data_IF_561132837014
#
_entry.id   IF_561132837014
#
_cell.length_a   1.000
_cell.length_b   1.000
_cell.length_c   1.000
_cell.angle_alpha   90.00
_cell.angle_beta   90.00
_cell.angle_gamma   90.00
#
_symmetry.space_group_name_H-M   'P 1'
#
loop_
_entity.id
_entity.type
_entity.pdbx_description
1 polymer ?
#
# COMPACT_ATOMS: atom_id res chain seq x y z
N UNK A 1 17.92 -13.86 20.58
CA UNK A 1 18.10 -12.84 19.83
C UNK A 1 16.82 -11.92 19.64
N UNK A 2 16.18 -10.92 19.53
CA UNK A 2 14.86 -10.00 19.40
C UNK A 2 13.85 -10.39 18.13
N UNK A 3 13.25 -11.06 18.53
CA UNK A 3 12.17 -10.97 17.19
C UNK A 3 11.39 -10.05 16.69
N UNK A 4 12.09 -9.02 15.67
CA UNK A 4 11.65 -7.62 15.50
C UNK A 4 10.50 -7.68 14.27
N UNK A 5 9.16 -7.11 14.15
CA UNK A 5 8.09 -7.26 13.25
C UNK A 5 8.32 -6.90 12.13
N UNK A 6 9.48 -6.03 11.56
CA UNK A 6 10.12 -6.03 10.30
C UNK A 6 11.34 -5.81 10.25
N UNK A 7 11.97 -6.47 9.51
CA UNK A 7 13.55 -6.28 9.02
C UNK A 7 13.75 -6.39 7.72
N UNK A 8 14.05 -5.28 7.06
CA UNK A 8 14.32 -4.82 5.72
C UNK A 8 15.23 -5.72 5.44
N UNK A 9 15.12 -6.18 4.31
CA UNK A 9 16.52 -7.16 3.84
C UNK A 9 16.67 -6.51 1.95
N UNK A 10 17.83 -6.04 2.05
CA UNK A 10 18.55 -5.79 0.85
C UNK A 10 19.54 -6.55 0.02
N UNK A 11 19.46 -6.30 -1.21
CA UNK A 11 20.70 -6.99 -2.38
C UNK A 11 21.78 -5.63 -2.00
N UNK A 12 22.78 -5.91 -0.78
CA UNK A 12 23.45 -4.97 -1.13
C UNK A 12 24.48 -4.83 -2.10
N UNK A 13 25.09 -5.34 -2.75
CA UNK A 13 25.83 -5.30 -3.71
C UNK A 13 24.90 -4.64 -5.08
N UNK A 14 24.22 -5.09 -5.23
CA UNK A 14 23.20 -4.69 -6.43
C UNK A 14 22.92 -3.00 -6.13
N UNK A 15 22.48 -2.92 -4.93
CA UNK A 15 21.91 -1.77 -4.25
C UNK A 15 23.36 -0.54 -4.61
N UNK A 16 24.40 -1.12 -4.25
CA UNK A 16 25.76 -0.44 -4.39
C UNK A 16 26.28 0.01 -5.65
N UNK A 17 25.89 -0.71 -6.34
CA UNK A 17 26.44 -0.61 -8.02
C UNK A 17 25.23 0.12 -8.53
N UNK A 18 23.83 -0.01 -8.73
CA UNK A 18 23.14 1.24 -9.27
C UNK A 18 22.95 2.30 -8.77
N UNK A 19 23.83 2.37 -7.15
CA UNK A 19 23.74 3.95 -6.55
C UNK A 19 25.21 4.30 -7.37
N UNK A 20 26.34 3.74 -7.20
CA UNK A 20 27.17 4.45 -7.81
C UNK A 20 27.15 4.48 -9.08
N UNK A 21 26.68 3.72 -10.17
CA UNK A 21 26.45 4.39 -11.32
C UNK A 21 25.78 5.69 -11.69
N UNK A 22 24.90 5.99 -10.62
CA UNK A 22 24.02 7.45 -10.55
C UNK A 22 24.84 8.68 -9.69
N UNK A 23 26.16 8.13 -8.75
CA UNK A 23 26.91 9.15 -8.70
C UNK A 23 28.12 9.64 -9.66
N UNK A 24 28.61 8.27 -10.11
CA UNK A 24 29.75 8.16 -11.23
C UNK A 24 29.43 9.43 -12.47
N UNK A 25 27.97 8.91 -12.93
CA UNK A 25 27.30 9.67 -14.25
C UNK A 25 26.74 11.92 -13.79
N UNK A 26 27.04 11.61 -12.01
CA UNK A 26 26.56 13.06 -11.71
C UNK A 26 24.93 13.24 -11.94
N UNK A 27 24.48 12.09 -11.73
CA UNK A 27 22.68 12.24 -12.11
C UNK A 27 22.06 11.19 -11.18
N UNK A 28 21.86 12.05 -9.87
CA UNK A 28 21.28 11.64 -8.43
C UNK A 28 19.60 11.62 -8.76
N UNK A 29 19.54 12.72 -9.25
CA UNK A 29 17.33 13.21 -9.47
C UNK A 29 16.76 12.45 -10.22
N UNK A 30 15.84 12.82 -10.26
CA UNK A 30 14.80 12.42 -11.20
C UNK A 30 15.67 12.50 -12.97
N UNK A 31 15.76 11.24 -12.83
CA UNK A 31 16.61 10.80 -14.87
C UNK A 31 16.45 9.10 -14.79
N UNK A 32 17.18 8.82 -15.63
CA UNK A 32 17.64 7.21 -16.10
C UNK A 32 16.94 6.54 -15.02
N UNK A 33 17.35 6.56 -14.11
CA UNK A 33 16.86 4.86 -13.00
C UNK A 33 15.91 5.23 -12.80
N UNK A 34 15.12 6.48 -12.65
CA UNK A 34 13.69 6.43 -12.54
C UNK A 34 12.75 6.15 -13.38
N UNK A 35 13.29 6.31 -14.80
CA UNK A 35 12.84 6.00 -15.91
C UNK A 35 12.60 4.28 -16.42
N UNK A 36 14.15 3.58 -16.03
CA UNK A 36 14.07 2.37 -15.67
C UNK A 36 13.04 1.55 -15.04
N UNK A 37 13.13 2.47 -13.81
CA UNK A 37 12.49 1.60 -12.73
C UNK A 37 10.57 1.55 -13.37
N UNK A 38 10.32 2.79 -13.93
CA UNK A 38 8.53 2.54 -14.13
C UNK A 38 8.27 1.57 -15.31
N UNK A 39 9.46 1.65 -16.35
CA UNK A 39 9.50 0.81 -17.07
C UNK A 39 9.47 -0.65 -16.93
N UNK A 40 10.29 -1.21 -15.94
CA UNK A 40 10.44 -2.48 -15.49
C UNK A 40 8.89 -2.70 -14.49
N UNK A 41 8.56 -1.67 -13.70
CA UNK A 41 7.12 -1.95 -12.62
C UNK A 41 6.21 -1.99 -13.84
N UNK A 42 5.78 -1.46 -14.99
CA UNK A 42 5.14 -1.48 -16.15
C UNK A 42 5.12 -2.90 -16.66
N UNK A 43 6.38 -3.14 -17.04
CA UNK A 43 6.31 -4.92 -17.22
C UNK A 43 6.06 -6.04 -16.17
N UNK A 44 6.67 -5.73 -15.24
CA UNK A 44 5.81 -6.85 -13.91
C UNK A 44 4.74 -6.71 -13.79
N UNK A 45 3.49 -5.71 -13.98
CA UNK A 45 2.55 -5.61 -13.18
C UNK A 45 1.32 -5.41 -14.48
N UNK A 46 2.04 -5.32 -15.60
CA UNK A 46 1.07 -5.24 -16.55
C UNK A 46 0.16 -3.99 -16.31
N UNK A 47 0.29 -2.98 -16.04
CA UNK A 47 -0.26 -1.89 -15.57
C UNK A 47 0.21 -0.79 -16.84
N UNK A 48 -0.83 0.04 -17.50
CA UNK A 48 -0.37 0.82 -19.02
C UNK A 48 0.73 1.76 -18.71
N UNK A 49 1.10 2.50 -17.21
CA UNK A 49 1.18 3.59 -16.96
C UNK A 49 2.06 2.99 -15.40
N UNK A 50 3.38 3.90 -15.39
CA UNK A 50 3.71 3.71 -13.81
C UNK A 50 4.49 5.13 -13.73
N UNK A 51 4.66 6.03 -12.71
CA UNK A 51 5.34 7.14 -12.25
C UNK A 51 5.38 7.02 -10.95
N UNK A 52 6.88 7.09 -11.27
CA UNK A 52 7.51 7.26 -9.75
C UNK A 52 8.14 8.53 -9.25
N UNK A 53 7.68 7.97 -7.38
CA UNK A 53 7.40 8.77 -6.81
C UNK A 53 7.65 9.00 -5.44
N UNK A 54 7.89 10.18 -4.87
CA UNK A 54 8.63 9.93 -3.29
C UNK A 54 8.11 9.22 -2.40
N UNK A 55 6.92 8.93 -2.22
CA UNK A 55 6.37 8.24 -1.46
C UNK A 55 4.92 7.72 -2.22
N UNK A 56 4.20 6.69 -1.50
CA UNK A 56 2.67 6.25 -1.92
C UNK A 56 1.85 7.13 -1.27
N UNK A 57 1.55 7.92 -0.36
CA UNK A 57 1.24 9.47 -0.15
C UNK A 57 1.11 10.55 -1.05
N UNK A 58 2.27 10.80 -1.53
CA UNK A 58 2.12 11.71 -3.10
C UNK A 58 1.65 11.04 -3.97
N UNK A 59 1.36 9.45 -4.42
CA UNK A 59 1.17 8.88 -5.22
C UNK A 59 -1.19 8.96 -5.28
N UNK A 60 -1.16 8.75 -3.80
CA UNK A 60 -2.54 8.90 -3.19
C UNK A 60 -3.29 10.66 -3.40
N UNK A 61 -2.06 11.77 -3.10
CA UNK A 61 -3.12 12.85 -2.94
C UNK A 61 -2.80 13.58 -4.78
N UNK A 62 -1.75 13.08 -5.09
CA UNK A 62 -2.16 13.29 -7.07
C UNK A 62 -2.95 12.85 -7.67
N UNK A 63 -3.63 11.12 -7.42
CA UNK A 63 -4.35 10.95 -7.60
C UNK A 63 -5.99 11.61 -7.21
N UNK A 64 -6.59 11.98 -6.10
CA UNK A 64 -7.55 12.39 -6.12
C UNK A 64 -7.59 13.66 -6.53
N UNK A 65 -6.32 14.92 -6.20
CA UNK A 65 -6.59 16.32 -6.76
C UNK A 65 -6.84 16.01 -8.45
N UNK A 66 -6.24 15.12 -9.28
CA UNK A 66 -6.55 14.66 -10.82
C UNK A 66 -7.28 14.77 -10.94
N UNK A 67 -8.09 13.15 -10.35
CA UNK A 67 -9.11 12.43 -10.56
C UNK A 67 -10.24 13.87 -10.54
N UNK A 68 -10.05 14.75 -9.39
CA UNK A 68 -11.23 15.54 -9.32
C UNK A 68 -11.28 16.27 -10.59
N UNK A 69 -10.03 17.33 -10.67
CA UNK A 69 -10.40 18.18 -11.51
C UNK A 69 -10.44 17.46 -12.75
N UNK A 70 -10.15 16.02 -13.48
CA UNK A 70 -10.11 15.57 -14.72
C UNK A 70 -11.75 15.40 -14.70
N UNK A 71 -12.08 14.77 -14.00
CA UNK A 71 -13.96 14.51 -14.13
C UNK A 71 -14.42 15.89 -13.04
N UNK A 72 -14.16 16.25 -13.09
CA UNK A 72 -15.26 18.08 -12.28
C UNK A 72 -15.91 17.90 -11.38
N UNK A 73 -15.02 16.98 -10.19
CA UNK A 73 -15.91 17.03 -8.85
C UNK A 73 -15.75 18.37 -8.07
N UNK A 74 -16.71 18.20 -7.33
CA UNK A 74 -16.31 19.30 -6.33
C UNK A 74 -16.25 19.24 -4.76
N UNK A 75 -15.89 20.25 -4.16
CA UNK A 75 -15.47 20.23 -2.75
C UNK A 75 -16.80 19.54 -1.85
N UNK A 76 -16.64 18.57 -0.95
CA UNK A 76 -17.88 18.06 -0.38
C UNK A 76 -17.99 16.57 -1.14
N UNK A 77 -17.74 16.49 -2.62
CA UNK A 77 -18.25 14.99 -2.81
C UNK A 77 -17.98 14.46 -2.32
N UNK A 78 -18.12 12.89 -2.21
CA UNK A 78 -17.62 11.72 -1.20
C UNK A 78 -16.89 10.71 -2.08
N UNK A 79 -16.02 10.15 -1.55
CA UNK A 79 -14.92 9.07 -1.57
C UNK A 79 -15.11 7.58 -0.54
N UNK A 80 -16.35 6.78 -0.99
CA UNK A 80 -16.08 5.97 0.01
C UNK A 80 -14.77 4.77 0.43
N UNK A 81 -14.57 4.96 1.70
CA UNK A 81 -13.45 4.05 2.09
C UNK A 81 -13.52 3.46 2.94
N UNK A 82 -12.07 2.89 3.87
CA UNK A 82 -12.78 2.16 4.82
C UNK A 82 -11.43 3.01 6.16
N UNK A 83 -12.45 2.69 7.35
CA UNK A 83 -11.08 3.19 8.53
C UNK A 83 -10.31 2.55 9.04
N UNK A 84 -10.11 1.01 8.67
CA UNK A 84 -9.20 0.06 8.80
C UNK A 84 -7.71 0.40 7.67
N UNK A 85 -7.21 1.56 7.54
CA UNK A 85 -5.92 1.53 7.20
C UNK A 85 -5.07 2.80 7.67
N UNK A 86 -3.87 2.49 7.05
CA UNK A 86 -2.77 4.02 7.77
C UNK A 86 -3.58 5.15 6.99
N UNK A 87 -3.26 6.07 7.80
CA UNK A 87 -3.73 7.27 7.49
C UNK A 87 -4.17 8.28 6.34
N UNK A 88 -2.64 7.77 5.56
CA UNK A 88 -2.62 8.87 4.44
C UNK A 88 -3.28 8.86 3.47
N UNK A 89 -4.23 6.84 3.05
CA UNK A 89 -5.24 6.72 2.53
C UNK A 89 -6.38 7.87 2.80
N UNK A 90 -6.47 8.04 4.07
CA UNK A 90 -7.94 8.81 4.01
C UNK A 90 -7.44 10.12 4.18
N UNK A 91 -6.34 10.96 4.13
CA UNK A 91 -5.98 12.12 4.42
C UNK A 91 -5.82 13.08 3.04
N UNK A 92 -6.03 11.70 1.85
CA UNK A 92 -5.46 12.22 0.23
C UNK A 92 -6.79 12.53 -0.24
N UNK A 93 -8.11 11.82 0.19
CA UNK A 93 -9.49 12.18 -0.12
C UNK A 93 -9.58 14.06 0.91
N UNK A 94 -9.50 14.03 1.83
CA UNK A 94 -9.15 15.17 2.64
C UNK A 94 -8.91 16.53 1.83
N UNK A 95 -7.09 16.14 1.96
CA UNK A 95 -6.67 17.44 1.18
C UNK A 95 -7.06 17.10 -0.30
N UNK A 96 -7.56 16.74 -1.04
CA UNK A 96 -8.26 16.88 -2.12
C UNK A 96 -9.72 18.06 -1.60
N UNK A 97 -9.88 18.44 -0.92
CA UNK A 97 -11.27 18.99 -0.96
C UNK A 97 -12.81 18.25 -0.57
N UNK A 98 -12.33 16.73 -0.91
CA UNK A 98 -13.31 15.78 -0.68
C UNK A 98 -14.03 15.05 0.66
N UNK A 99 -14.82 14.34 0.88
CA UNK A 99 -15.45 14.42 1.55
C UNK A 99 -15.41 12.72 2.12
N UNK A 100 -14.41 11.78 3.32
CA UNK A 100 -14.68 10.82 3.48
C UNK A 100 -15.38 9.96 3.96
N UNK A 101 -16.24 8.71 3.12
CA UNK A 101 -17.59 8.29 3.87
C UNK A 101 -17.08 6.73 4.02
N UNK A 102 -16.68 6.67 5.46
CA UNK A 102 -16.33 5.32 6.23
C UNK A 102 -17.31 4.17 5.53
N UNK A 103 -17.08 3.07 5.31
CA UNK A 103 -17.70 1.72 4.53
C UNK A 103 -16.83 0.76 5.51
N UNK A 104 -17.80 -0.20 6.64
CA UNK A 104 -17.32 -1.68 7.37
C UNK A 104 -16.26 -2.49 6.76
N UNK A 105 -15.17 -2.65 7.20
CA UNK A 105 -14.56 -4.45 6.63
C UNK A 105 -15.34 -5.54 7.04
N UNK A 106 -15.14 -6.89 6.18
CA UNK A 106 -15.19 -7.93 6.50
C UNK A 106 -14.13 -8.95 7.16
N UNK A 107 -14.62 -9.99 7.17
CA UNK A 107 -13.56 -11.14 8.00
C UNK A 107 -12.05 -10.78 6.39
N UNK A 108 -11.98 -10.49 5.89
CA UNK A 108 -10.49 -10.19 5.17
C UNK A 108 -9.71 -8.77 5.38
N UNK A 109 -10.04 -8.03 6.59
CA UNK A 109 -9.91 -6.84 6.92
C UNK A 109 -9.99 -5.44 5.79
N UNK A 110 -10.07 -5.68 4.60
CA UNK A 110 -10.99 -5.16 3.35
C UNK A 110 -12.37 -4.67 3.44
N UNK A 111 -12.43 -3.77 2.52
CA UNK A 111 -13.98 -3.01 2.68
C UNK A 111 -15.08 -4.36 2.24
N UNK A 112 -15.82 -4.40 3.01
CA UNK A 112 -17.45 -5.08 2.99
C UNK A 112 -18.23 -4.60 1.85
N UNK A 113 -18.20 -5.06 0.36
CA UNK A 113 -19.36 -4.51 -0.53
C UNK A 113 -20.26 -4.76 0.07
N UNK A 114 -21.26 -5.18 0.58
CA UNK A 114 -22.40 -4.88 1.24
C UNK A 114 -22.65 -3.33 1.68
N UNK A 115 -21.12 -3.11 2.70
CA UNK A 115 -21.41 -1.68 3.36
C UNK A 115 -21.08 -0.66 2.47
N UNK A 116 -20.42 -1.14 1.21
CA UNK A 116 -19.84 0.26 0.29
C UNK A 116 -21.24 0.38 -0.44
N UNK A 117 -22.04 -0.83 -0.78
CA UNK A 117 -23.95 -0.29 -1.09
C UNK A 117 -24.23 0.41 -0.83
N UNK A 118 -24.38 0.30 0.87
CA UNK A 118 -24.99 1.08 1.74
C UNK A 118 -24.28 2.20 1.73
N UNK A 119 -23.44 2.82 1.49
CA UNK A 119 -23.10 4.66 2.11
C UNK A 119 -22.92 4.98 0.18
N UNK A 120 -23.26 4.71 -0.63
CA UNK A 120 -23.91 5.19 -2.27
C UNK A 120 -25.07 6.28 -1.97
N UNK A 121 -24.20 7.20 -2.42
CA UNK A 121 -25.17 8.58 -2.47
C UNK A 121 -25.02 9.12 -4.08
N UNK A 122 -25.65 10.62 -3.61
CA UNK A 122 -25.72 11.20 -5.65
C UNK A 122 -24.49 11.90 -5.04
N UNK A 123 -23.53 12.01 -4.17
CA UNK A 123 -22.57 12.76 -4.19
C UNK A 123 -21.14 12.01 -4.25
N UNK A 124 -21.55 10.53 -4.39
CA UNK A 124 -20.61 9.57 -4.06
C UNK A 124 -19.56 9.64 -5.45
N UNK A 125 -18.44 9.20 -5.66
CA UNK A 125 -17.71 9.82 -7.00
C UNK A 125 -17.06 8.57 -7.21
N UNK A 126 -15.93 7.82 -6.28
CA UNK A 126 -15.34 6.80 -6.06
C UNK A 126 -15.20 6.20 -4.79
N UNK A 127 -14.73 4.85 -5.14
CA UNK A 127 -14.00 4.10 -3.83
C UNK A 127 -12.77 3.89 -3.92
N UNK A 128 -12.42 4.20 -3.08
CA UNK A 128 -10.89 3.72 -2.24
C UNK A 128 -10.83 2.32 -1.77
N UNK A 129 -10.86 1.56 -2.60
CA UNK A 129 -10.33 -0.11 -1.79
C UNK A 129 -8.77 -0.03 -1.54
N UNK A 130 -8.12 -0.50 0.00
CA UNK A 130 -7.14 -0.36 0.46
C UNK A 130 -7.02 -2.33 0.61
N UNK A 131 -5.97 -2.79 -0.14
CA UNK A 131 -5.50 -4.15 -0.25
C UNK A 131 -4.76 -4.17 1.03
N UNK A 132 -5.14 -4.20 2.57
CA UNK A 132 -4.61 -4.62 4.21
C UNK A 132 -4.05 -5.81 3.87
N UNK A 133 -2.44 -6.11 4.16
CA UNK A 133 -1.76 -7.02 4.36
C UNK A 133 -1.66 -7.77 3.15
N UNK A 134 -1.89 -7.36 1.83
CA UNK A 134 -1.81 -7.79 0.66
C UNK A 134 -2.71 -8.59 0.48
N UNK A 135 -3.52 -8.54 0.69
CA UNK A 135 -4.79 -9.35 0.62
C UNK A 135 -5.72 -8.54 -0.53
N UNK A 136 -6.58 -9.06 -1.07
CA UNK A 136 -7.29 -8.81 -2.12
C UNK A 136 -8.83 -8.48 -1.81
N UNK A 137 -9.12 -9.41 -0.46
CA UNK A 137 -10.68 -8.74 -0.12
C UNK A 137 -11.79 -9.22 -0.76
N UNK A 138 -12.44 -8.41 -1.24
CA UNK A 138 -13.61 -8.87 -2.13
C UNK A 138 -13.43 -7.97 -2.84
N UNK A 139 -12.43 -7.46 -3.76
CA UNK A 139 -12.21 -6.29 -4.60
C UNK A 139 -12.94 -6.69 -6.36
N UNK A 140 -13.22 -8.01 -6.50
CA UNK A 140 -14.07 -8.02 -7.82
C UNK A 140 -15.31 -7.36 -7.33
N UNK A 141 -15.91 -7.91 -6.47
CA UNK A 141 -17.45 -7.70 -5.87
C UNK A 141 -17.27 -5.93 -6.06
N UNK A 142 -16.50 -5.76 -4.98
CA UNK A 142 -16.09 -3.74 -4.91
C UNK A 142 -16.06 -3.05 -6.75
N UNK A 143 -15.29 -3.77 -7.72
CA UNK A 143 -15.26 -3.44 -9.30
C UNK A 143 -16.47 -3.54 -9.84
N UNK A 144 -17.56 -4.57 -9.38
CA UNK A 144 -18.56 -4.78 -9.67
C UNK A 144 -19.62 -3.22 -9.40
N UNK A 145 -19.60 -3.01 -8.03
CA UNK A 145 -20.46 -2.16 -7.57
C UNK A 145 -20.23 -1.12 -8.17
N UNK A 146 -18.72 -0.63 -8.21
CA UNK A 146 -18.71 0.65 -8.91
C UNK A 146 -18.61 0.90 -10.74
N UNK A 147 -18.63 -0.59 -11.61
CA UNK A 147 -19.46 -0.36 -12.40
C UNK A 147 -20.91 -0.21 -12.49
N UNK A 148 -21.65 -0.64 -11.80
CA UNK A 148 -22.97 -0.57 -11.78
C UNK A 148 -23.07 0.40 -11.43
N UNK A 149 -22.91 1.41 -10.51
CA UNK A 149 -23.15 2.92 -9.91
C UNK A 149 -22.20 4.28 -10.69
N UNK A 150 -21.50 3.51 -11.69
CA UNK A 150 -20.47 4.50 -12.02
C UNK A 150 -19.18 5.34 -11.42
N UNK A 151 -18.63 4.70 -10.22
CA UNK A 151 -18.00 5.05 -9.23
C UNK A 151 -16.70 5.05 -10.23
N UNK A 152 -15.49 5.18 -9.57
CA UNK A 152 -14.09 5.78 -9.77
C UNK A 152 -13.54 4.63 -8.98
N UNK A 153 -13.21 3.35 -9.47
CA UNK A 153 -12.22 2.55 -8.07
C UNK A 153 -10.65 3.04 -8.09
N UNK A 154 -10.52 3.57 -7.03
CA UNK A 154 -9.00 3.84 -6.88
C UNK A 154 -8.64 2.17 -6.01
N UNK A 155 -7.31 2.55 -6.16
CA UNK A 155 -6.40 0.81 -5.25
C UNK A 155 -5.16 1.47 -4.78
N UNK A 156 -5.36 1.30 -3.55
CA UNK A 156 -4.18 1.69 -2.71
C UNK A 156 -3.55 0.60 -2.34
N UNK A 157 -2.53 0.03 -2.74
CA UNK A 157 -1.93 -1.28 -3.40
C UNK A 157 -0.52 -1.28 -2.03
N UNK A 158 -0.46 -0.27 -1.29
CA UNK A 158 0.60 -0.11 -0.71
C UNK A 158 1.00 -1.15 0.06
N UNK A 159 0.17 -2.23 0.28
CA UNK A 159 1.01 -3.83 0.85
C UNK A 159 0.69 -4.75 -0.14
N UNK A 160 0.53 -4.46 -1.53
CA UNK A 160 0.14 -5.14 -2.49
C UNK A 160 1.49 -5.50 -3.39
N UNK A 161 2.46 -5.33 -3.14
CA UNK A 161 3.69 -5.31 -4.12
C UNK A 161 3.88 -6.69 -4.46
N UNK A 162 3.57 -7.35 -5.65
CA UNK A 162 3.56 -8.94 -6.37
C UNK A 162 2.28 -9.89 -5.78
N UNK A 163 1.01 -9.30 -4.98
CA UNK A 163 -0.38 -9.53 -4.91
C UNK A 163 -0.99 -10.33 -5.91
N UNK A 164 -1.35 -11.34 -6.34
CA UNK A 164 -2.03 -11.76 -7.28
C UNK A 164 -3.70 -12.33 -7.12
N UNK A 165 -5.01 -11.59 -7.92
CA UNK A 165 -5.92 -12.40 -7.97
C UNK A 165 -6.25 -13.38 -9.03
N UNK A 166 -6.35 -14.42 -9.23
CA UNK A 166 -6.20 -15.42 -9.88
C UNK A 166 -5.16 -15.38 -11.19
N UNK A 167 -3.75 -15.58 -10.65
CA UNK A 167 -2.59 -15.33 -11.21
C UNK A 167 -2.46 -14.07 -12.03
N UNK A 168 -3.23 -12.88 -12.14
CA UNK A 168 -3.30 -11.76 -12.35
C UNK A 168 -2.49 -10.79 -11.10
N UNK A 169 -1.88 -9.79 -11.28
CA UNK A 169 -1.93 -8.52 -10.63
C UNK A 169 -2.77 -7.48 -10.79
N UNK A 170 -3.93 -7.58 -9.39
CA UNK A 170 -4.92 -6.63 -9.61
C UNK A 170 -4.74 -4.92 -9.77
N UNK A 171 -6.03 -4.23 -10.48
CA UNK A 171 -5.84 -3.50 -10.49
C UNK A 171 -5.77 -2.12 -12.08
N UNK A 172 -6.45 -3.49 -12.85
CA UNK A 172 -6.58 -2.88 -14.52
C UNK A 172 -7.75 -2.19 -14.34
N UNK A 173 -8.59 -2.45 -13.61
CA UNK A 173 -10.06 -1.72 -13.37
C UNK A 173 -10.32 -0.92 -13.19
N UNK A 174 -9.64 -0.37 -12.42
CA UNK A 174 -8.90 0.93 -11.08
C UNK A 174 -8.60 1.83 -11.75
N UNK A 175 -9.09 3.19 -11.87
CA UNK A 175 -8.50 4.74 -12.40
C UNK A 175 -7.23 4.84 -11.62
N UNK A 176 -6.49 4.55 -10.59
CA UNK A 176 -5.34 4.56 -10.21
C UNK A 176 -4.70 3.18 -9.30
N UNK A 177 -3.63 2.87 -9.67
CA UNK A 177 -3.15 1.78 -8.45
C UNK A 177 -1.47 2.48 -7.72
N UNK A 178 -1.78 2.51 -6.54
CA UNK A 178 -0.98 3.64 -5.66
C UNK A 178 -0.28 2.57 -4.65
N UNK A 179 0.92 2.09 -5.41
CA UNK A 179 2.22 1.60 -4.46
C UNK A 179 3.06 2.35 -3.44
N UNK A 180 3.39 1.51 -2.68
CA UNK A 180 4.80 1.89 -1.31
C UNK A 180 5.76 1.05 -1.55
N UNK A 181 6.86 1.74 -1.78
CA UNK A 181 8.13 0.98 -1.43
C UNK A 181 8.91 1.47 -0.25
N UNK A 182 8.10 1.99 0.73
CA UNK A 182 9.02 2.45 2.07
C UNK A 182 9.58 1.19 2.36
N UNK A 183 10.73 1.66 2.95
CA UNK A 183 11.77 0.36 4.11
C UNK A 183 11.28 -0.89 4.32
N UNK A 184 10.32 -0.83 5.05
CA UNK A 184 9.61 -2.13 5.62
C UNK A 184 8.52 -2.60 4.84
N UNK A 185 8.07 -2.42 3.59
CA UNK A 185 7.36 -2.82 2.21
C UNK A 185 7.77 -4.23 1.66
N UNK A 186 6.94 -4.41 0.80
CA UNK A 186 7.71 -6.04 -0.07
C UNK A 186 8.49 -5.84 -0.77
N UNK A 187 8.57 -4.89 -1.69
CA UNK A 187 9.89 -4.34 -2.54
C UNK A 187 10.33 -3.07 -1.94
N UNK A 188 11.54 -3.17 -0.58
CA UNK A 188 12.20 -2.31 0.18
C UNK A 188 12.84 -0.88 -0.67
N UNK A 189 12.74 -0.01 -0.63
CA UNK A 189 13.44 1.11 -0.77
C UNK A 189 13.83 1.94 0.70
N UNK A 190 14.27 3.37 0.35
CA UNK A 190 14.56 4.00 1.73
C UNK A 190 12.79 4.54 1.90
N UNK A 191 12.44 5.76 0.66
CA UNK A 191 11.27 6.17 0.98
C UNK A 191 11.13 6.04 -0.59
N UNK A 192 9.61 5.78 -1.33
CA UNK A 192 9.26 5.83 -2.44
C UNK A 192 7.68 5.23 -2.53
N UNK A 193 7.44 5.40 -3.86
CA UNK A 193 5.68 4.85 -4.08
C UNK A 193 6.05 4.94 -5.64
N UNK A 194 5.04 4.07 -6.23
CA UNK A 194 4.87 4.54 -7.75
C UNK A 194 3.43 4.49 -7.88
N UNK A 195 2.58 5.47 -8.61
CA UNK A 195 1.81 5.83 -9.51
C UNK A 195 0.85 5.05 -10.79
N UNK A 196 -0.18 4.32 -10.58
CA UNK A 196 -0.31 3.94 -11.85
C UNK A 196 -1.21 4.22 -12.09
N UNK A 197 -1.68 5.18 -13.29
CA UNK A 197 -2.96 5.53 -14.02
C UNK A 197 -3.34 5.00 -14.73
N UNK A 198 -4.83 4.40 -14.93
CA UNK A 198 -5.18 3.67 -16.45
C UNK A 198 -5.00 4.46 -17.39
N UNK A 199 -5.37 5.54 -17.62
CA UNK A 199 -5.54 7.50 -18.74
C UNK A 199 -4.18 7.41 -18.54
N UNK A 200 -3.46 7.54 -19.64
CA UNK A 200 -2.57 8.18 -20.13
C UNK A 200 -2.41 9.94 -20.05
N UNK A 201 -3.52 10.12 -20.52
CA UNK A 201 -3.47 11.56 -19.83
C UNK A 201 -3.60 12.15 -18.56
N UNK A 202 -4.30 11.31 -17.40
CA UNK A 202 -3.75 11.48 -16.20
C UNK A 202 -2.28 11.30 -16.04
N UNK A 203 -1.77 10.28 -16.16
CA UNK A 203 -0.23 9.80 -16.18
C UNK A 203 0.44 11.18 -16.50
N UNK A 204 0.44 11.96 -17.32
CA UNK A 204 0.86 12.99 -18.15
C UNK A 204 1.18 14.11 -17.36
N UNK A 205 -0.12 14.15 -17.08
CA UNK A 205 -0.35 15.94 -15.48
C UNK A 205 -0.08 15.34 -14.42
N UNK A 206 0.03 13.75 -13.90
CA UNK A 206 0.67 13.58 -12.79
C UNK A 206 2.36 13.85 -12.78
N UNK A 207 2.96 13.37 -13.72
CA UNK A 207 4.35 14.03 -14.16
C UNK A 207 4.32 15.28 -14.12
N UNK A 208 3.74 16.43 -14.66
CA UNK A 208 3.92 17.67 -14.63
C UNK A 208 3.51 18.63 -13.16
N UNK A 209 2.62 17.91 -12.37
CA UNK A 209 2.26 18.15 -11.10
C UNK A 209 3.44 17.56 -10.05
N UNK A 210 3.80 16.33 -10.24
CA UNK A 210 4.34 15.96 -9.14
C UNK A 210 6.08 17.09 -9.55
N UNK A 211 5.97 17.52 -10.46
CA UNK A 211 7.12 18.14 -10.61
C UNK A 211 6.66 19.97 -10.93
N UNK A 212 5.93 20.70 -10.12
CA UNK A 212 5.68 22.23 -9.63
C UNK A 212 5.10 22.55 -10.41
N UNK A 213 4.26 21.71 -11.35
CA UNK A 213 3.44 22.32 -12.58
C UNK A 213 3.93 22.25 -13.79
N UNK A 214 5.58 22.19 -13.86
CA UNK A 214 6.05 22.66 -15.17
C UNK A 214 6.12 21.09 -15.89
N UNK A 215 6.26 22.05 -17.63
CA UNK A 215 5.79 21.07 -18.42
C UNK A 215 7.06 20.05 -19.10
N UNK A 216 8.58 20.73 -18.76
CA UNK A 216 9.89 20.05 -18.61
C UNK A 216 10.64 19.54 -17.56
N UNK A 217 11.08 18.36 -17.19
CA UNK A 217 11.76 18.22 -16.33
C UNK A 217 13.27 18.38 -16.40
N UNK A 218 13.87 18.46 -15.43
CA UNK A 218 15.55 18.79 -15.52
C UNK A 218 16.12 18.13 -16.41
N UNK A 219 15.94 16.64 -16.39
CA UNK A 219 16.29 15.30 -17.23
C UNK A 219 15.89 15.80 -18.67
N UNK A 220 14.80 15.88 -18.89
CA UNK A 220 14.86 16.21 -20.61
C UNK A 220 15.39 17.38 -21.28
N UNK A 221 15.35 18.87 -20.17
CA UNK A 221 16.09 19.55 -20.63
C UNK A 221 17.65 19.70 -20.81
N UNK A 222 18.29 18.60 -20.00
CA UNK A 222 19.43 18.26 -20.50
C UNK A 222 20.16 17.66 -21.34
N UNK A 223 18.94 16.30 -21.70
CA UNK A 223 19.43 15.87 -22.64
C UNK A 223 19.52 16.33 -24.20
N UNK A 224 20.29 16.03 -24.77
CA UNK A 224 20.93 16.42 -26.32
C UNK A 224 21.49 17.17 -26.75
N UNK A 225 22.30 17.88 -25.67
CA UNK A 225 23.56 18.57 -25.70
C UNK A 225 23.50 20.37 -25.69
N UNK A 226 22.40 20.87 -25.80
CA UNK A 226 21.98 22.51 -25.31
C UNK A 226 21.08 22.32 -24.72
N UNK A 227 21.51 22.89 -23.40
CA UNK A 227 20.15 23.21 -22.11
C UNK A 227 19.10 24.15 -22.59
N UNK A 228 17.86 23.32 -22.79
CA UNK A 228 17.09 24.54 -22.62
C UNK A 228 16.31 24.94 -21.60
N UNK A 229 16.42 25.94 -21.35
CA UNK A 229 16.65 26.83 -19.89
C UNK A 229 14.86 27.28 -19.61
N UNK A 230 14.17 27.55 -20.78
CA UNK A 230 12.77 28.07 -21.06
C UNK A 230 11.94 26.53 -21.17
N UNK A 231 11.48 27.08 -20.01
CA UNK A 231 9.87 26.02 -19.45
C UNK A 231 8.30 26.81 -19.25
N UNK A 232 7.56 26.19 -19.20
CA UNK A 232 6.45 26.32 -19.30
C UNK A 232 5.25 25.91 -17.55
N UNK A 233 4.83 26.91 -16.61
CA UNK A 233 4.29 26.03 -15.33
C UNK A 233 2.91 26.41 -15.91
N UNK A 234 2.13 24.75 -16.29
CA UNK A 234 0.76 24.25 -16.93
C UNK A 234 -0.20 23.99 -15.36
N UNK A 235 0.35 24.09 -14.66
CA UNK A 235 -0.35 23.45 -12.97
C UNK A 235 -0.06 24.29 -11.90
N UNK A 236 -0.57 24.58 -10.96
CA UNK A 236 -0.07 24.16 -9.34
C UNK A 236 0.43 22.89 -9.14
N UNK A 237 1.08 22.79 -8.76
CA UNK A 237 2.33 21.11 -8.49
C UNK A 237 2.73 21.59 -7.02
N UNK A 238 3.17 19.62 -6.91
CA UNK A 238 4.13 19.44 -5.54
C UNK A 238 5.08 19.18 -6.16
N UNK A 239 6.31 18.83 -5.34
CA UNK A 239 7.49 18.53 -5.84
C UNK A 239 7.52 16.71 -5.19
N UNK A 240 6.89 15.82 -5.80
CA UNK A 240 6.32 14.73 -5.42
C UNK A 240 7.29 13.73 -6.16
N UNK A 241 8.06 13.67 -6.95
CA UNK A 241 9.36 12.98 -7.80
C UNK A 241 9.80 12.12 -7.37
N UNK A 242 10.13 10.82 -8.02
CA UNK A 242 11.09 10.29 -7.24
C UNK A 242 12.70 10.64 -7.79
N UNK A 243 13.64 9.74 -7.09
CA UNK A 243 15.57 9.82 -7.31
C UNK A 243 15.87 8.82 -7.92
N UNK A 244 16.89 9.20 -8.87
CA UNK A 244 17.71 7.67 -9.27
C UNK A 244 18.39 6.98 -8.09
N UNK A 245 18.73 7.71 -7.04
CA UNK A 245 19.68 6.63 -6.50
C UNK A 245 18.55 6.09 -5.58
N UNK A 246 17.13 6.45 -5.21
CA UNK A 246 16.34 5.17 -4.59
C UNK A 246 15.91 4.75 -5.42
N UNK A 247 15.29 5.12 -6.74
CA UNK A 247 15.13 3.89 -7.85
C UNK A 247 16.36 2.96 -8.41
N UNK A 248 17.56 2.88 -8.49
CA UNK A 248 18.48 2.36 -8.24
C UNK A 248 17.71 1.03 -7.22
N UNK A 249 17.99 1.22 -5.57
CA UNK A 249 17.60 0.32 -4.94
C UNK A 249 16.62 -0.66 -5.29
N UNK A 250 15.07 0.09 -5.91
CA UNK A 250 14.04 -0.71 -6.39
C UNK A 250 14.20 -1.46 -7.41
N UNK A 251 15.04 -1.09 -8.57
CA UNK A 251 15.35 -2.02 -9.48
C UNK A 251 16.23 -2.73 -9.05
N UNK A 252 17.17 -2.99 -7.37
CA UNK A 252 18.26 -3.75 -7.31
C UNK A 252 17.20 -4.88 -6.80
N UNK A 253 16.08 -4.92 -6.33
CA UNK A 253 14.59 -5.70 -5.37
C UNK A 253 13.71 -5.74 -6.32
N UNK A 254 13.29 -5.74 -7.16
CA UNK A 254 12.62 -6.23 -8.02
C UNK A 254 12.48 -7.42 -8.52
N UNK A 255 13.71 -8.05 -8.94
CA UNK A 255 14.23 -9.36 -9.53
C UNK A 255 13.61 -10.27 -7.93
N UNK A 256 13.73 -10.02 -7.10
CA UNK A 256 13.77 -10.63 -5.86
C UNK A 256 11.74 -10.87 -5.32
N UNK A 257 10.77 -10.21 -5.36
CA UNK A 257 9.59 -9.50 -5.20
C UNK A 257 8.74 -11.10 -5.20
N UNK A 258 8.80 -12.08 -6.29
CA UNK A 258 8.08 -12.80 -6.27
C UNK A 258 8.92 -13.94 -5.10
N UNK A 259 9.64 -14.38 -5.40
CA UNK A 259 10.67 -15.28 -4.59
C UNK A 259 10.60 -14.54 -2.87
N UNK A 260 10.35 -13.16 -2.33
CA UNK A 260 10.34 -12.89 -1.53
C UNK A 260 8.90 -13.19 -0.91
N UNK A 261 8.17 -12.91 -1.41
CA UNK A 261 6.06 -13.00 -1.32
C UNK A 261 5.99 -14.53 -1.21
N UNK A 262 7.05 -15.40 -2.04
CA UNK A 262 6.45 -16.86 -1.60
C UNK A 262 6.84 -17.21 -0.33
N UNK A 263 8.07 -16.95 0.01
CA UNK A 263 8.38 -17.10 1.69
C UNK A 263 7.77 -16.55 2.66
N UNK A 264 7.16 -15.23 2.67
CA UNK A 264 6.21 -14.42 3.19
C UNK A 264 4.85 -15.14 3.47
N UNK A 265 4.37 -15.87 2.32
CA UNK A 265 3.32 -16.67 2.34
C UNK A 265 3.88 -18.42 2.79
N UNK A 266 5.52 -18.89 2.99
CA UNK A 266 5.66 -20.14 3.59
C UNK A 266 5.80 -19.69 5.28
N UNK A 267 6.31 -18.51 5.71
CA UNK A 267 6.19 -18.11 7.12
C UNK A 267 4.59 -18.10 7.46
N UNK A 268 3.15 -17.37 6.67
CA UNK A 268 2.07 -17.23 6.90
C UNK A 268 1.69 -18.82 7.15
N UNK A 269 2.03 -19.84 6.07
CA UNK A 269 1.81 -21.17 6.60
C UNK A 269 2.36 -21.92 7.54
N UNK A 270 2.93 -21.42 8.11
CA UNK A 270 3.75 -22.11 9.16
C UNK A 270 3.10 -21.92 10.46
N UNK A 271 2.57 -19.92 10.56
CA UNK A 271 2.07 -19.46 11.81
C UNK A 271 0.27 -20.39 11.88
N UNK A 272 -0.44 -20.26 10.10
CA UNK A 272 -1.23 -20.82 10.59
C UNK A 272 -1.38 -22.66 11.04
N UNK A 273 -0.43 -23.48 10.60
CA UNK A 273 -0.28 -24.47 11.17
C UNK A 273 0.15 -24.95 12.87
N UNK A 274 0.76 -24.06 13.28
CA UNK A 274 1.00 -23.98 14.48
C UNK A 274 0.43 -23.28 15.54
N UNK A 275 -0.65 -22.47 15.32
CA UNK A 275 -1.50 -21.51 15.33
C UNK A 275 -2.86 -22.64 15.74
N UNK A 276 -3.12 -23.00 14.70
CA UNK A 276 -4.09 -23.98 14.21
C UNK A 276 -5.08 -24.52 15.93
N UNK A 277 -4.42 -25.01 16.70
CA UNK A 277 -4.84 -25.45 17.88
C UNK A 277 -5.34 -24.60 19.41
N UNK A 278 -5.16 -23.48 18.51
CA UNK A 278 -5.40 -22.10 18.93
C UNK A 278 -6.94 -21.26 18.82
N UNK A 279 -7.75 -21.97 17.89
CA UNK A 279 -8.60 -21.55 16.90
C UNK A 279 -9.80 -20.97 17.96
N UNK A 280 -10.01 -21.53 19.11
CA UNK A 280 -11.18 -21.52 19.48
C UNK A 280 -10.96 -19.86 20.97
N UNK A 281 -9.34 -19.40 20.83
CA UNK A 281 -9.12 -18.26 21.27
C UNK A 281 -8.69 -17.27 20.57
N UNK A 282 -8.01 -17.63 19.46
CA UNK A 282 -7.74 -16.93 17.88
C UNK A 282 -8.43 -16.84 16.70
N UNK A 283 -9.08 -15.53 16.34
CA UNK A 283 -9.32 -15.62 14.96
C UNK A 283 -8.09 -14.98 13.83
N UNK A 284 -7.98 -15.89 13.05
CA UNK A 284 -7.17 -15.75 11.83
C UNK A 284 -8.06 -14.69 10.42
N UNK A 285 -7.25 -14.00 9.74
CA UNK A 285 -7.98 -13.34 8.98
C UNK A 285 -8.01 -13.93 7.49
N UNK A 286 -9.27 -13.79 7.06
CA UNK A 286 -9.64 -14.39 5.81
C UNK A 286 -9.08 -14.27 4.80
N UNK A 287 -7.95 -15.20 3.58
CA UNK A 287 -7.49 -14.93 2.65
C UNK A 287 -8.56 -15.94 1.44
N UNK A 288 -9.22 -14.21 0.61
CA UNK A 288 -9.48 -15.67 -0.35
C UNK A 288 -9.44 -16.32 -1.26
N UNK A 289 -10.16 -17.04 -1.86
CA UNK A 289 -9.88 -18.03 -2.96
C UNK A 289 -9.23 -17.44 -3.96
N UNK A 290 -8.29 -17.81 -4.91
CA UNK A 290 -7.40 -17.06 -5.96
C UNK A 290 -6.84 -16.15 -5.52
N UNK A 291 -6.85 -15.37 -4.45
CA UNK A 291 -5.63 -14.64 -3.70
C UNK A 291 -4.36 -15.19 -3.69
N UNK A 292 -3.17 -14.78 -4.06
CA UNK A 292 -1.89 -15.01 -3.58
C UNK A 292 -1.14 -13.78 -2.72
N UNK A 293 -1.54 -13.85 -1.84
CA UNK A 293 -1.55 -12.47 -1.05
C UNK A 293 0.42 -12.68 -0.72
N UNK A 294 0.65 -10.96 -0.88
CA UNK A 294 1.90 -10.53 -0.67
C UNK A 294 2.24 -10.80 0.92
N UNK A 295 1.71 -11.23 1.31
CA UNK A 295 1.78 -11.59 2.81
C UNK A 295 2.56 -10.29 3.59
N UNK A 296 1.78 -9.31 3.26
CA UNK A 296 2.87 -7.90 3.99
C UNK A 296 3.06 -8.10 5.74
N UNK A 297 1.71 -8.26 5.78
CA UNK A 297 1.33 -8.39 7.23
C UNK A 297 0.82 -10.14 7.27
N UNK A 298 1.09 -10.24 8.77
CA UNK A 298 0.58 -11.80 9.49
C UNK A 298 -0.59 -11.00 10.35
N UNK A 299 -1.87 -11.44 10.44
CA UNK A 299 -2.69 -10.68 11.57
C UNK A 299 -3.10 -11.65 12.23
N UNK A 300 -3.63 -11.50 13.32
CA UNK A 300 -4.40 -12.64 14.03
C UNK A 300 -5.26 -11.75 15.08
N UNK A 301 -6.94 -11.88 15.50
CA UNK A 301 -7.15 -11.12 16.26
C UNK A 301 -7.41 -12.07 17.79
N UNK A 302 -7.30 -11.25 18.81
CA UNK A 302 -7.62 -12.29 20.09
C UNK A 302 -8.02 -11.32 21.03
N UNK A 303 -9.19 -11.90 22.20
CA UNK A 303 -9.55 -10.59 22.89
C UNK A 303 -8.46 -10.20 23.98
N UNK A 304 -7.43 -10.44 24.47
CA UNK A 304 -6.80 -9.99 25.72
C UNK A 304 -5.41 -9.47 24.43
N UNK A 305 -5.52 -8.31 23.34
CA UNK A 305 -4.87 -8.09 22.26
C UNK A 305 -3.14 -7.50 23.22
N UNK A 306 -3.65 -6.72 24.09
CA UNK A 306 -2.63 -5.93 25.07
C UNK A 306 -2.07 -6.66 26.02
N UNK A 307 -2.87 -7.50 26.75
CA UNK A 307 -2.04 -8.39 27.53
C UNK A 307 -1.03 -9.47 26.55
N UNK A 308 -1.16 -10.15 25.49
CA UNK A 308 -0.84 -10.57 24.88
C UNK A 308 0.43 -9.87 24.06
N UNK A 309 0.71 -8.66 23.90
CA UNK A 309 1.96 -7.62 23.23
C UNK A 309 2.87 -7.47 24.25
N UNK A 310 1.98 -7.42 25.57
CA UNK A 310 3.17 -7.11 26.93
C UNK A 310 3.93 -8.44 27.30
N UNK A 311 3.30 -9.56 26.95
CA UNK A 311 3.62 -11.28 27.42
C UNK A 311 4.44 -11.27 26.37
N UNK A 312 4.41 -10.67 24.82
CA UNK A 312 5.29 -11.25 23.79
C UNK A 312 6.89 -9.99 23.97
N UNK A 313 6.65 -9.07 23.80
CA UNK A 313 8.08 -8.14 24.33
C UNK A 313 8.73 -8.76 25.90
N UNK A 314 8.22 -9.30 26.81
CA UNK A 314 8.74 -10.07 27.64
C UNK A 314 9.98 -10.78 27.60
N UNK A 315 9.44 -11.50 26.32
CA UNK A 315 10.10 -12.55 24.98
C UNK A 315 10.78 -12.04 24.02
N UNK A 316 11.15 -10.92 24.32
CA UNK A 316 11.98 -10.57 23.09
C UNK A 316 11.17 -10.66 21.99
N UNK A 317 9.59 -10.32 21.83
CA UNK A 317 9.32 -10.26 20.50
C UNK A 317 8.18 -9.35 20.65
N UNK A 318 8.38 -8.60 19.46
CA UNK A 318 8.32 -7.26 19.02
C UNK A 318 7.43 -7.54 18.13
N UNK A 319 5.57 -7.35 18.54
CA UNK A 319 4.58 -7.42 17.25
C UNK A 319 3.77 -6.16 17.16
N UNK A 320 3.33 -5.95 16.31
CA UNK A 320 2.35 -4.16 15.97
C UNK A 320 1.27 -4.44 15.70
N UNK A 321 0.22 -3.36 15.77
CA UNK A 321 -1.14 -2.90 15.31
C UNK A 321 -1.33 -2.25 14.17
N UNK A 322 -1.73 -3.06 12.67
CA UNK A 322 -2.08 -2.58 11.70
C UNK A 322 -3.69 -2.97 11.54
N UNK A 323 -4.35 -1.58 11.79
CA UNK A 323 -4.51 -0.26 12.24
C UNK A 323 -5.30 -0.27 13.50
N UNK A 324 -5.34 0.90 13.92
CA UNK A 324 -6.20 1.34 14.38
C UNK A 324 -7.49 1.90 13.83
N UNK A 325 -8.69 2.06 13.74
CA UNK A 325 -9.57 2.51 13.57
C UNK A 325 -9.62 4.11 13.41
N UNK A 326 -9.49 4.94 11.97
CA UNK A 326 -9.04 5.63 12.21
C UNK A 326 -10.40 7.04 12.51
N UNK A 327 -11.58 6.57 12.50
CA UNK A 327 -12.54 6.99 12.78
C UNK A 327 -12.45 7.51 14.48
N UNK A 328 -11.49 6.89 15.38
CA UNK A 328 -11.02 7.57 16.61
C UNK A 328 -10.34 8.78 16.23
N UNK A 329 -9.76 9.20 15.03
CA UNK A 329 -8.80 10.22 15.46
C UNK A 329 -10.14 11.87 14.75
N UNK A 330 -9.71 12.53 15.84
CA UNK A 330 -10.54 14.02 15.97
C UNK A 330 -11.45 14.48 14.54
N UNK A 331 -10.73 14.37 13.56
CA UNK A 331 -10.90 15.18 11.82
C UNK A 331 -11.57 13.78 11.25
N UNK A 332 -11.79 12.73 11.97
CA UNK A 332 -12.71 11.81 11.76
C UNK A 332 -13.50 10.86 12.28
N UNK A 333 -14.06 11.77 13.62
CA UNK A 333 -14.83 11.38 14.79
C UNK A 333 -16.03 11.47 14.33
N UNK A 334 -17.03 12.43 12.95
CA UNK A 334 -17.79 12.69 12.54
C UNK A 334 -18.50 11.32 12.20
N UNK A 335 -17.61 9.86 11.95
CA UNK A 335 -18.38 8.65 12.14
C UNK A 335 -17.85 7.61 12.91
N UNK A 336 -17.38 7.90 13.93
CA UNK A 336 -17.22 7.18 15.25
C UNK A 336 -18.57 6.51 15.46
N UNK A 337 -18.32 5.02 15.48
CA UNK A 337 -19.04 4.19 15.51
C UNK A 337 -20.13 3.54 14.42
N UNK A 338 -19.88 4.25 13.11
CA UNK A 338 -20.12 3.47 11.87
C UNK A 338 -20.30 2.55 11.69
N UNK A 339 -18.83 1.98 11.74
CA UNK A 339 -18.11 0.93 11.10
C UNK A 339 -17.79 -0.59 12.66
N UNK A 340 -18.64 -0.99 13.14
CA UNK A 340 -18.68 -2.03 14.21
C UNK A 340 -17.09 -2.90 13.96
N UNK A 341 -17.10 -3.47 12.75
CA UNK A 341 -16.44 -4.58 12.11
C UNK A 341 -14.91 -3.94 12.28
N UNK A 342 -15.06 -2.77 12.29
CA UNK A 342 -13.19 -2.04 12.16
C UNK A 342 -12.97 -1.77 13.45
N UNK A 343 -14.19 -1.13 14.32
CA UNK A 343 -13.79 -0.83 15.80
C UNK A 343 -13.40 -2.23 16.43
N UNK A 344 -13.92 -3.22 15.85
CA UNK A 344 -13.51 -4.56 16.92
C UNK A 344 -12.41 -4.94 16.45
N UNK A 345 -12.05 -5.13 15.04
CA UNK A 345 -10.62 -5.18 14.41
C UNK A 345 -9.56 -4.34 15.25
N UNK A 346 -9.76 -3.07 15.28
CA UNK A 346 -8.85 -2.13 16.06
C UNK A 346 -9.01 -2.58 17.41
N UNK A 347 -9.42 -2.97 17.97
CA UNK A 347 -9.17 -3.28 19.46
C UNK A 347 -8.50 -4.86 19.88
N UNK A 348 -8.51 -5.83 18.63
CA UNK A 348 -8.30 -7.18 19.26
C UNK A 348 -6.91 -7.78 18.04
N UNK A 349 -6.89 -6.77 17.09
CA UNK A 349 -5.96 -7.30 16.07
C UNK A 349 -4.55 -7.17 15.92
N UNK A 350 -3.41 -8.00 16.26
CA UNK A 350 -1.92 -8.03 16.58
C UNK A 350 -1.03 -8.19 15.48
N UNK A 351 -0.45 -7.55 14.84
CA UNK A 351 0.18 -7.94 13.60
C UNK A 351 1.74 -8.88 14.31
N UNK A 352 1.74 -10.07 14.05
CA UNK A 352 2.73 -10.61 14.49
C UNK A 352 4.51 -10.72 13.14
N UNK A 353 5.56 -10.95 13.61
CA UNK A 353 6.75 -10.51 12.98
C UNK A 353 6.59 -11.51 11.63
N UNK A 354 7.00 -10.50 10.57
CA UNK A 354 6.59 -11.20 9.40
C UNK A 354 8.10 -10.63 8.15
N UNK A 355 8.92 -11.15 8.23
CA UNK A 355 10.25 -10.82 7.65
C UNK A 355 11.02 -11.86 7.08
N UNK A 356 12.03 -11.58 6.05
CA UNK A 356 12.71 -12.29 5.35
C UNK A 356 13.98 -12.94 6.14
N UNK A 357 14.00 -12.55 7.44
CA UNK A 357 15.27 -13.04 8.20
C UNK A 357 14.76 -14.35 9.31
N UNK A 358 13.32 -14.08 9.42
CA UNK A 358 12.80 -15.43 10.19
C UNK A 358 13.01 -16.82 9.83
N UNK A 359 13.04 -17.56 10.59
CA UNK A 359 13.29 -19.10 10.18
C UNK A 359 12.01 -19.63 10.81
N UNK A 360 11.96 -20.81 10.65
CA UNK A 360 10.90 -21.84 11.30
C UNK A 360 11.19 -21.63 12.56
N UNK A 361 12.46 -21.76 13.17
CA UNK A 361 12.22 -22.05 14.65
C UNK A 361 12.09 -20.73 15.23
N UNK A 362 12.10 -19.28 14.77
CA UNK A 362 11.75 -18.40 15.26
C UNK A 362 10.25 -18.07 14.99
N UNK A 363 9.39 -18.12 14.00
CA UNK A 363 8.13 -18.59 14.08
C UNK A 363 7.42 -19.68 15.02
N UNK A 364 8.25 -20.60 15.37
CA UNK A 364 7.82 -22.10 16.28
C UNK A 364 8.08 -21.00 17.85
N UNK A 365 8.99 -20.01 17.94
CA UNK A 365 9.61 -19.48 18.98
C UNK A 365 8.03 -18.82 19.94
N UNK A 366 8.11 -17.40 18.26
CA UNK A 366 6.57 -16.68 18.75
C UNK A 366 5.31 -17.47 18.96
N UNK A 367 5.21 -18.67 18.29
CA UNK A 367 3.55 -19.16 18.21
C UNK A 367 3.88 -20.24 19.75
N UNK A 368 4.62 -20.87 20.22
CA UNK A 368 4.99 -21.01 21.57
C UNK A 368 4.92 -20.28 22.97
N UNK A 369 5.37 -19.11 22.44
CA UNK A 369 4.71 -17.80 23.16
C UNK A 369 3.70 -17.31 23.16
N UNK A 370 2.75 -17.88 22.21
CA UNK A 370 1.27 -17.64 22.26
C UNK A 370 0.49 -18.64 22.70
N UNK A 371 1.12 -19.75 22.59
CA UNK A 371 0.11 -21.04 23.36
C UNK A 371 0.33 -20.63 24.40
N UNK A 372 1.71 -20.56 25.15
CA UNK A 372 1.31 -20.80 26.70
C UNK A 372 0.79 -19.46 27.64
N UNK A 373 0.62 -18.40 26.23
CA UNK A 373 0.04 -17.37 27.40
C UNK A 373 -1.26 -17.86 27.05
N UNK A 374 -2.03 -18.32 26.47
CA UNK A 374 -3.41 -18.80 25.84
C UNK A 374 -3.56 -20.01 27.15
N UNK A 375 -2.90 -20.80 27.59
CA UNK A 375 -2.71 -21.94 28.95
C UNK A 375 -2.70 -22.83 27.87
N UNK A 376 -2.09 -23.16 26.46
CA UNK A 376 -2.17 -24.65 25.69
C UNK A 376 -1.07 -25.33 25.43
#
# INVERSE_FOLDING_TARGET
MAIQLFVPTFDVESCLSGIRECLEKGWTGMGFKTIEFEEKWKEYTSLPNAYYLGSATAALNLTFDILKEGYGWQDGDEVITTPMTFISSNHAIVLAGLKAVFADIDDTLCLDPESVRKHITDKTRAVLFVGLGGNTGRYEEVVKICKEHDLKLILDAAHMAGTRLHGEIPGKEAESVNYSFQAVKNLPTADSGMLCFKNAEFDKIARRKAWLGINKDTYSRSTGGNYKWRYDVEYVGNKYHGNSVVAAIGLAQLPHLDRDNAYRRQLASWYDQMLAPCADKIKFITVPEGCESARHLYQIMIDDREGLMMYLNQHDIYPGVHYVDNTQYRMYAYAAGTCPNAAYASDHLLSLPMHMRLSYDDVKTVTDCIKEFLGK
#
